data_IF_941778227730
#
_entry.id   IF_941778227730
#
_cell.length_a   1.000
_cell.length_b   1.000
_cell.length_c   1.000
_cell.angle_alpha   90.00
_cell.angle_beta   90.00
_cell.angle_gamma   90.00
#
_symmetry.space_group_name_H-M   'P 1'
#
loop_
_entity.id
_entity.type
_entity.pdbx_description
1 polymer ?
#
# COMPACT_ATOMS: atom_id res chain seq x y z
N UNK A 1 -8.56 9.94 27.24
CA UNK A 1 -7.57 10.02 26.42
C UNK A 1 -7.93 11.18 25.46
N UNK A 2 -7.85 12.49 25.38
CA UNK A 2 -8.00 13.14 24.47
C UNK A 2 -6.28 13.04 23.04
N UNK A 3 -6.69 12.94 22.38
CA UNK A 3 -5.25 12.37 21.22
C UNK A 3 -5.50 13.91 20.79
N UNK A 4 -4.52 14.12 20.48
CA UNK A 4 -4.43 16.05 20.29
C UNK A 4 -3.18 15.61 19.01
N UNK A 5 -3.45 15.91 17.41
CA UNK A 5 -1.76 15.98 16.51
C UNK A 5 -0.89 17.29 16.60
N UNK A 6 -0.01 16.84 16.25
CA UNK A 6 0.80 17.70 16.78
C UNK A 6 1.54 17.73 14.86
N UNK A 7 2.12 18.86 14.24
CA UNK A 7 3.16 18.66 13.46
C UNK A 7 4.58 18.50 13.85
N UNK A 8 5.52 17.38 13.22
CA UNK A 8 6.88 17.65 13.15
C UNK A 8 7.54 18.66 12.53
N UNK A 9 8.42 19.98 12.34
CA UNK A 9 8.55 20.98 11.78
C UNK A 9 9.99 21.00 11.44
N UNK A 10 10.97 20.40 12.32
CA UNK A 10 12.18 19.93 12.00
C UNK A 10 12.85 19.02 12.69
N UNK A 11 13.99 18.23 12.56
CA UNK A 11 14.57 17.57 13.86
C UNK A 11 16.20 18.32 13.02
N UNK A 12 16.82 18.70 14.20
CA UNK A 12 18.28 19.13 14.24
C UNK A 12 19.02 18.59 15.22
N UNK A 13 20.44 18.39 15.19
CA UNK A 13 21.67 18.22 15.98
C UNK A 13 22.12 20.13 16.41
N UNK A 14 21.86 20.06 17.48
CA UNK A 14 22.31 21.70 18.00
C UNK A 14 23.56 21.68 18.94
N UNK A 15 24.79 22.15 18.69
CA UNK A 15 25.72 22.03 19.48
C UNK A 15 25.11 23.01 20.42
N UNK A 16 25.87 22.81 21.69
CA UNK A 16 25.86 23.40 23.30
C UNK A 16 27.17 23.11 23.15
N UNK A 17 27.34 24.40 24.76
CA UNK A 17 28.77 24.15 25.32
C UNK A 17 29.03 22.88 26.08
N UNK A 18 28.41 22.00 26.07
CA UNK A 18 28.45 20.67 26.67
C UNK A 18 28.36 19.50 25.68
N UNK A 19 28.37 19.82 24.54
CA UNK A 19 28.42 18.76 23.35
C UNK A 19 26.74 18.87 22.56
N UNK A 20 26.56 17.68 21.27
CA UNK A 20 25.66 17.82 20.39
C UNK A 20 24.62 16.96 21.19
N UNK A 21 23.37 18.23 20.98
CA UNK A 21 21.70 17.67 21.19
C UNK A 21 20.94 17.33 20.03
N UNK A 22 20.49 16.41 20.57
CA UNK A 22 19.37 16.24 19.19
C UNK A 22 17.86 17.16 19.38
N UNK A 23 17.26 17.86 19.18
CA UNK A 23 15.98 18.37 19.32
C UNK A 23 15.10 18.48 17.92
N UNK A 24 13.63 18.18 18.07
CA UNK A 24 13.06 18.47 17.53
C UNK A 24 12.07 19.45 17.92
N UNK A 25 11.26 20.36 16.45
CA UNK A 25 10.51 21.22 16.35
C UNK A 25 9.36 20.90 16.15
N UNK A 26 8.15 21.23 17.07
CA UNK A 26 6.75 20.37 17.02
C UNK A 26 6.00 21.95 17.00
N UNK A 27 4.90 21.88 16.10
CA UNK A 27 4.23 22.77 16.28
C UNK A 27 2.66 22.37 16.20
N UNK A 28 1.96 22.84 17.49
CA UNK A 28 0.67 22.86 17.94
C UNK A 28 -0.43 23.59 16.85
N UNK A 29 -1.23 22.96 16.12
CA UNK A 29 -2.22 23.71 14.69
C UNK A 29 -3.13 25.05 15.65
N UNK A 30 -3.25 24.43 16.85
CA UNK A 30 -4.10 25.46 17.72
C UNK A 30 -2.99 27.11 17.72
N UNK A 31 -2.13 26.86 17.38
CA UNK A 31 -1.18 28.05 17.61
C UNK A 31 -1.47 28.41 18.97
N UNK A 32 -0.99 27.89 20.04
CA UNK A 32 -1.23 28.24 21.56
C UNK A 32 -0.35 27.08 22.22
N UNK A 33 -0.79 27.21 23.24
CA UNK A 33 -0.24 26.19 24.32
C UNK A 33 0.60 25.05 23.84
N UNK A 34 2.24 25.52 24.45
CA UNK A 34 3.33 25.14 24.00
C UNK A 34 4.00 23.87 24.61
N UNK A 35 5.20 23.88 24.48
CA UNK A 35 5.98 22.85 25.74
C UNK A 35 6.75 23.84 26.71
N UNK A 36 6.38 23.19 28.45
CA UNK A 36 7.43 24.45 29.23
C UNK A 36 8.39 23.99 29.90
N UNK A 37 8.40 22.49 29.22
CA UNK A 37 9.60 21.38 29.60
C UNK A 37 11.32 22.31 28.98
N UNK A 38 12.36 21.49 29.57
CA UNK A 38 13.66 21.70 28.87
C UNK A 38 13.37 21.99 27.15
N UNK A 39 14.54 23.14 26.70
CA UNK A 39 14.10 23.56 25.52
C UNK A 39 13.07 24.38 25.12
N UNK A 40 12.18 24.55 25.99
CA UNK A 40 10.67 25.56 25.78
C UNK A 40 11.42 27.16 25.40
N UNK A 41 10.46 27.41 24.48
CA UNK A 41 10.94 28.75 23.85
C UNK A 41 10.94 29.77 24.63
N UNK A 42 10.54 29.81 26.15
CA UNK A 42 10.30 30.32 26.66
C UNK A 42 10.51 30.87 27.85
N UNK A 43 10.76 29.59 28.21
CA UNK A 43 11.46 29.42 29.78
C UNK A 43 12.71 28.76 29.76
N UNK A 44 12.79 27.75 28.82
CA UNK A 44 13.97 26.89 28.40
C UNK A 44 15.67 27.39 29.03
N UNK A 45 16.18 26.99 30.37
CA UNK A 45 17.45 28.12 30.24
C UNK A 45 18.70 26.93 29.30
N UNK A 46 18.68 26.01 28.99
CA UNK A 46 19.20 25.58 28.09
C UNK A 46 19.85 26.01 26.78
N UNK A 47 19.24 27.25 26.20
CA UNK A 47 18.78 27.68 25.19
C UNK A 47 20.67 28.81 25.43
N UNK A 48 20.40 29.04 26.35
CA UNK A 48 21.98 30.04 26.94
C UNK A 48 22.77 28.93 26.88
N UNK A 49 23.19 28.18 26.44
CA UNK A 49 24.20 27.48 26.63
C UNK A 49 24.72 27.11 24.41
N UNK A 50 23.78 27.71 24.10
CA UNK A 50 23.91 27.59 22.20
C UNK A 50 23.74 29.00 22.38
N UNK A 51 25.07 29.22 21.09
CA UNK A 51 25.84 30.59 20.84
C UNK A 51 24.38 30.73 20.14
N UNK A 52 24.48 32.69 19.97
CA UNK A 52 23.59 33.22 18.74
C UNK A 52 23.89 32.82 17.46
N UNK A 53 24.64 32.22 16.83
CA UNK A 53 24.91 31.52 15.41
C UNK A 53 23.77 30.82 15.28
N UNK A 54 24.10 29.37 16.08
CA UNK A 54 23.46 28.44 16.02
C UNK A 54 21.92 28.42 16.55
N UNK A 55 21.73 29.42 17.58
CA UNK A 55 20.25 29.77 17.37
C UNK A 55 19.41 30.41 16.68
N UNK A 56 20.40 31.29 15.53
CA UNK A 56 19.58 31.62 13.70
C UNK A 56 19.58 30.68 13.03
N UNK A 57 20.52 29.24 12.81
CA UNK A 57 20.84 28.75 12.56
C UNK A 57 19.70 27.52 12.55
N UNK A 58 19.24 27.69 13.65
CA UNK A 58 17.70 26.17 14.01
C UNK A 58 16.12 27.38 13.79
N UNK A 59 16.22 28.70 13.55
CA UNK A 59 15.24 29.70 13.65
C UNK A 59 14.71 29.57 14.88
N UNK A 60 15.65 29.85 16.06
CA UNK A 60 14.27 30.08 17.05
C UNK A 60 13.51 31.32 17.42
N UNK A 61 12.71 31.24 17.41
CA UNK A 61 11.65 32.18 17.82
C UNK A 61 11.08 31.72 19.16
N UNK A 62 11.03 33.11 20.14
CA UNK A 62 10.62 32.91 21.39
C UNK A 62 9.22 34.02 21.67
N UNK A 63 7.90 33.26 21.19
CA UNK A 63 6.91 33.57 21.19
C UNK A 63 5.82 32.67 21.09
N UNK A 64 4.80 33.13 22.24
CA UNK A 64 3.47 32.00 22.18
C UNK A 64 2.82 31.78 20.55
N UNK A 65 3.50 31.09 19.68
CA UNK A 65 2.46 31.09 18.45
C UNK A 65 2.85 29.13 18.08
N UNK A 66 2.53 28.56 19.24
CA UNK A 66 2.35 27.17 19.66
C UNK A 66 3.23 26.27 19.05
N UNK A 67 4.47 26.85 18.75
CA UNK A 67 5.92 25.93 17.46
C UNK A 67 7.10 26.00 18.87
N UNK A 68 7.26 24.57 19.20
CA UNK A 68 8.30 24.66 20.53
C UNK A 68 9.05 23.56 19.96
N UNK A 69 10.74 24.26 21.11
CA UNK A 69 11.29 22.81 20.35
C UNK A 69 11.57 21.75 21.91
N UNK A 70 11.75 20.43 21.42
CA UNK A 70 11.96 19.58 22.60
C UNK A 70 13.11 18.54 22.72
N UNK A 71 13.70 17.84 23.37
CA UNK A 71 14.94 17.15 23.36
C UNK A 71 13.77 16.02 22.86
N UNK A 72 15.04 14.97 21.66
CA UNK A 72 14.61 13.57 21.67
C UNK A 72 13.99 12.64 22.14
N UNK A 73 14.48 12.64 23.72
CA UNK A 73 14.11 11.52 24.74
C UNK A 73 12.95 12.35 25.40
N UNK A 74 12.69 13.24 25.41
CA UNK A 74 11.28 14.11 25.42
C UNK A 74 10.19 13.78 25.11
N UNK A 75 10.35 13.77 23.47
CA UNK A 75 9.46 13.72 22.59
C UNK A 75 9.30 12.35 22.66
N UNK A 76 10.22 11.04 22.70
CA UNK A 76 9.46 9.73 22.61
C UNK A 76 9.04 9.36 24.12
N UNK A 77 8.73 10.08 25.08
CA UNK A 77 8.13 9.80 26.63
C UNK A 77 6.63 10.93 26.29
N UNK A 78 6.70 11.51 25.58
CA UNK A 78 5.46 12.46 25.62
C UNK A 78 4.44 12.23 24.34
N UNK A 79 4.88 11.57 23.06
CA UNK A 79 4.32 11.28 21.49
C UNK A 79 4.31 9.66 21.87
N UNK A 80 3.18 9.44 21.33
CA UNK A 80 2.82 7.61 21.61
C UNK A 80 2.86 7.49 19.92
N UNK A 81 2.35 8.53 18.70
CA UNK A 81 2.43 7.57 17.62
C UNK A 81 3.04 9.17 16.49
N UNK A 82 3.82 8.59 15.50
CA UNK A 82 4.17 9.78 14.42
C UNK A 82 4.04 8.87 13.24
N UNK A 83 3.06 9.75 12.01
CA UNK A 83 2.49 9.50 11.08
C UNK A 83 3.82 10.34 10.31
N UNK A 84 3.90 9.75 8.75
CA UNK A 84 4.97 10.37 7.83
C UNK A 84 3.89 9.83 6.63
N UNK A 85 4.01 11.39 6.42
CA UNK A 85 3.34 11.24 4.64
C UNK A 85 4.51 11.53 3.47
N UNK A 86 4.81 10.16 2.98
CA UNK A 86 5.48 10.80 1.71
C UNK A 86 5.23 11.18 0.71
N UNK A 87 5.42 12.40 -0.11
CA UNK A 87 5.01 12.85 -0.76
C UNK A 87 5.79 11.79 -2.16
N UNK A 88 5.50 11.43 -3.26
CA UNK A 88 5.64 11.33 -4.58
C UNK A 88 6.43 11.83 -5.46
N UNK A 89 7.08 11.80 -6.36
CA UNK A 89 7.94 12.39 -7.11
C UNK A 89 6.80 13.61 -8.19
N UNK A 90 5.81 13.12 -8.40
CA UNK A 90 4.74 14.29 -9.06
C UNK A 90 4.48 15.62 -8.25
N UNK A 91 4.61 15.11 -7.04
CA UNK A 91 4.94 16.42 -6.05
C UNK A 91 5.95 17.70 -5.89
N UNK A 92 6.96 17.13 -5.89
CA UNK A 92 7.96 18.10 -5.78
C UNK A 92 9.01 18.34 -7.13
N UNK A 93 8.92 19.06 -7.62
CA UNK A 93 9.99 19.63 -8.68
C UNK A 93 11.14 20.30 -8.47
N UNK A 94 11.78 20.08 -7.12
CA UNK A 94 12.62 21.10 -6.51
C UNK A 94 13.86 20.53 -6.80
N UNK A 95 14.68 20.91 -7.47
CA UNK A 95 16.12 20.33 -8.20
C UNK A 95 17.27 20.22 -6.89
N UNK A 96 16.71 20.41 -5.91
CA UNK A 96 18.04 20.66 -4.51
C UNK A 96 17.86 19.60 -3.53
N UNK A 97 16.67 18.65 -3.88
CA UNK A 97 16.43 17.30 -2.75
C UNK A 97 17.29 16.16 -3.15
N UNK A 98 18.60 16.18 -2.00
CA UNK A 98 19.62 15.60 -2.22
C UNK A 98 19.13 13.92 -2.28
N UNK A 99 18.10 13.71 -1.72
CA UNK A 99 17.60 12.43 -1.41
C UNK A 99 16.67 11.88 -2.89
N UNK A 100 16.90 10.69 -2.98
CA UNK A 100 15.88 10.13 -4.87
C UNK A 100 14.68 10.27 -4.36
N UNK A 101 13.45 10.22 -4.94
CA UNK A 101 12.10 10.30 -4.40
C UNK A 101 11.88 8.80 -4.65
N UNK A 102 10.92 8.35 -4.04
CA UNK A 102 10.15 7.04 -3.49
C UNK A 102 9.63 6.71 -5.27
N UNK A 103 10.04 5.44 -5.53
CA UNK A 103 8.80 4.87 -6.62
C UNK A 103 7.78 4.20 -6.20
N UNK A 104 6.40 5.17 -6.37
CA UNK A 104 5.14 4.74 -5.67
C UNK A 104 4.10 4.03 -6.51
N UNK A 105 3.89 2.89 -6.65
CA UNK A 105 2.89 2.31 -7.57
C UNK A 105 1.76 1.85 -6.61
N UNK A 106 0.45 2.26 -7.30
CA UNK A 106 -0.58 2.01 -6.62
C UNK A 106 -1.38 1.10 -7.31
N UNK A 107 -2.11 -0.01 -6.95
CA UNK A 107 -3.39 -0.55 -7.38
C UNK A 107 -4.53 -0.81 -6.26
N UNK A 108 -5.56 -0.87 -7.36
CA UNK A 108 -6.86 -0.74 -6.78
C UNK A 108 -7.22 -2.48 -6.84
N UNK A 109 -8.08 -2.82 -5.28
CA UNK A 109 -8.54 -4.15 -5.77
C UNK A 109 -9.34 -4.57 -4.58
N UNK A 110 -10.20 -5.35 -4.54
CA UNK A 110 -11.59 -6.02 -3.84
C UNK A 110 -11.41 -7.27 -3.36
N UNK A 111 -11.96 -7.07 -2.00
CA UNK A 111 -12.41 -8.55 -1.59
C UNK A 111 -14.00 -8.58 -1.74
N UNK A 112 -14.21 -9.79 -2.45
CA UNK A 112 -15.61 -10.19 -2.84
C UNK A 112 -15.96 -11.72 -1.76
N UNK A 113 -16.89 -12.02 -1.36
CA UNK A 113 -17.57 -12.76 -0.99
C UNK A 113 -17.60 -13.94 -1.79
N UNK A 114 -17.21 -15.48 -1.09
CA UNK A 114 -16.56 -16.51 -1.32
C UNK A 114 -15.87 -16.57 -2.64
N UNK A 115 -15.24 -15.30 -3.22
CA UNK A 115 -14.02 -15.35 -4.19
C UNK A 115 -13.09 -14.75 -3.79
N UNK A 116 -12.40 -13.44 -3.42
CA UNK A 116 -11.23 -12.93 -3.40
C UNK A 116 -11.10 -12.54 -1.70
N UNK A 117 -12.43 -12.67 -0.78
CA UNK A 117 -12.10 -12.73 0.42
C UNK A 117 -12.05 -13.81 1.29
N UNK A 118 -10.78 -14.24 1.10
CA UNK A 118 -9.70 -15.77 1.88
C UNK A 118 -9.67 -15.66 3.63
N UNK A 119 -9.95 -14.25 3.70
CA UNK A 119 -9.56 -14.07 4.97
C UNK A 119 -7.91 -14.55 5.43
N UNK A 120 -7.68 -14.92 6.90
CA UNK A 120 -6.28 -14.79 7.39
C UNK A 120 -5.66 -16.32 6.82
N UNK A 121 -4.21 -15.86 7.07
CA UNK A 121 -3.36 -17.62 6.73
C UNK A 121 -3.64 -18.87 7.29
N UNK A 122 -4.37 -18.87 8.36
CA UNK A 122 -4.93 -19.69 9.27
C UNK A 122 -6.18 -20.39 8.62
N UNK A 123 -6.91 -19.56 8.12
CA UNK A 123 -8.37 -20.21 7.06
C UNK A 123 -7.46 -20.60 5.84
N UNK A 124 -8.36 -21.68 5.21
CA UNK A 124 -8.13 -23.08 4.29
C UNK A 124 -7.89 -21.96 3.25
N UNK A 125 -8.46 -20.89 3.04
CA UNK A 125 -8.95 -19.95 1.80
C UNK A 125 -8.15 -18.80 1.67
N UNK A 126 -6.85 -18.54 2.66
CA UNK A 126 -6.04 -17.45 1.86
C UNK A 126 -5.49 -16.97 0.88
N UNK A 127 -5.19 -18.03 -0.12
CA UNK A 127 -4.48 -18.19 -1.02
C UNK A 127 -5.44 -17.07 -2.34
N UNK A 128 -6.75 -17.47 -1.71
CA UNK A 128 -7.77 -16.65 -2.90
C UNK A 128 -8.00 -15.76 -2.66
N UNK A 129 -7.06 -15.00 -1.74
CA UNK A 129 -7.05 -13.04 -1.41
C UNK A 129 -6.46 -12.86 -2.78
N UNK A 130 -6.15 -11.49 -3.18
CA UNK A 130 -5.99 -10.23 -4.17
C UNK A 130 -4.06 -10.89 -3.88
N UNK A 131 -3.61 -10.98 -4.51
CA UNK A 131 -1.74 -10.90 -5.08
C UNK A 131 -0.76 -10.37 -5.86
N UNK A 132 -0.35 -9.65 -5.50
CA UNK A 132 1.09 -8.77 -6.37
C UNK A 132 1.94 -9.42 -6.11
N UNK A 133 2.95 -8.83 -7.26
CA UNK A 133 4.47 -9.68 -7.59
C UNK A 133 5.17 -8.50 -7.03
N UNK A 134 6.31 -7.79 -6.41
CA UNK A 134 6.99 -7.13 -6.11
C UNK A 134 8.47 -7.81 -6.60
N UNK A 135 8.91 -7.09 -7.44
CA UNK A 135 10.14 -7.23 -7.34
C UNK A 135 11.34 -6.14 -7.02
N UNK A 136 12.42 -6.71 -6.34
CA UNK A 136 12.98 -6.03 -5.95
C UNK A 136 14.69 -5.79 -6.52
N UNK A 137 15.24 -5.07 -7.02
CA UNK A 137 16.88 -5.63 -7.77
C UNK A 137 17.11 -4.44 -7.14
N UNK A 138 17.80 -3.99 -6.05
CA UNK A 138 18.90 -3.52 -5.92
C UNK A 138 18.78 -3.29 -4.11
N UNK A 139 19.90 -3.35 -3.33
CA UNK A 139 20.16 -3.18 -1.98
C UNK A 139 19.83 -1.33 -1.78
N UNK A 140 19.28 -0.90 -0.67
CA UNK A 140 18.72 0.34 0.21
C UNK A 140 20.46 0.83 0.25
N UNK A 141 20.76 1.66 -0.75
CA UNK A 141 22.46 2.59 -0.65
C UNK A 141 22.60 3.76 0.53
N UNK A 142 22.43 3.78 1.24
CA UNK A 142 23.02 4.42 2.61
C UNK A 142 23.80 3.58 3.38
N UNK A 143 24.76 3.99 3.05
CA UNK A 143 26.34 3.67 3.36
C UNK A 143 26.42 4.16 5.31
N UNK A 144 25.77 5.09 6.09
CA UNK A 144 25.76 5.77 6.65
C UNK A 144 24.85 5.25 7.86
N UNK A 145 24.50 4.01 7.90
CA UNK A 145 23.44 3.63 9.16
C UNK A 145 24.23 2.54 9.72
N UNK A 146 25.00 2.35 10.77
CA UNK A 146 25.97 1.38 11.22
C UNK A 146 25.22 0.53 12.03
N UNK A 147 23.34 1.20 12.67
CA UNK A 147 22.81 0.27 13.68
C UNK A 147 22.14 -0.33 13.04
N UNK A 148 21.32 -0.77 11.45
CA UNK A 148 20.38 -1.83 11.15
C UNK A 148 21.10 -2.66 10.81
N UNK A 149 22.01 -3.73 11.60
CA UNK A 149 21.85 -5.26 10.81
C UNK A 149 21.00 -6.05 10.48
N UNK A 150 21.05 -5.84 9.19
CA UNK A 150 20.29 -6.74 8.44
C UNK A 150 19.50 -7.85 9.07
N UNK A 151 18.46 -7.99 9.57
CA UNK A 151 17.91 -9.24 9.37
C UNK A 151 16.57 -9.00 8.35
N UNK A 152 17.14 -9.23 7.17
CA UNK A 152 16.25 -9.90 6.25
C UNK A 152 14.93 -10.56 6.34
N UNK A 153 14.13 -10.72 6.68
CA UNK A 153 13.02 -10.94 6.68
C UNK A 153 12.43 -11.56 5.65
N UNK A 154 12.37 -13.05 5.41
CA UNK A 154 11.71 -13.69 3.98
C UNK A 154 10.18 -13.73 4.12
N UNK A 155 9.60 -12.75 5.15
CA UNK A 155 8.35 -12.29 4.96
C UNK A 155 8.12 -11.07 5.63
N UNK A 156 7.48 -10.02 5.53
CA UNK A 156 6.75 -9.09 6.10
C UNK A 156 5.45 -9.05 6.18
N UNK A 157 4.85 -9.15 7.94
CA UNK A 157 3.68 -8.93 7.98
C UNK A 157 3.12 -8.11 9.39
N UNK A 158 2.29 -7.96 9.55
CA UNK A 158 1.70 -7.22 10.45
C UNK A 158 0.85 -8.23 11.53
N UNK A 159 1.86 -8.07 12.94
CA UNK A 159 1.77 -8.68 13.89
C UNK A 159 -0.08 -9.13 14.39
N UNK A 160 -0.77 -7.73 14.47
CA UNK A 160 -2.01 -7.46 15.13
C UNK A 160 -2.40 -6.91 13.62
N UNK A 161 -4.19 -7.14 14.08
CA UNK A 161 -4.70 -6.54 12.83
C UNK A 161 -5.71 -5.10 13.64
N UNK A 162 -5.07 -4.23 12.68
CA UNK A 162 -5.43 -3.04 12.76
C UNK A 162 -7.17 -2.66 12.48
N UNK A 163 -7.97 -1.64 13.13
CA UNK A 163 -9.20 -1.24 12.02
C UNK A 163 -9.01 0.10 12.09
N UNK A 164 -7.86 0.61 11.56
CA UNK A 164 -7.63 1.89 10.99
C UNK A 164 -7.95 1.64 9.35
N UNK A 165 -7.89 2.92 9.08
CA UNK A 165 -8.79 3.06 7.15
C UNK A 165 -7.38 2.46 6.31
N UNK A 166 -6.12 2.55 7.06
CA UNK A 166 -5.16 2.18 6.26
C UNK A 166 -3.69 1.87 7.10
N UNK A 167 -3.34 0.52 7.02
CA UNK A 167 -2.42 0.00 7.78
C UNK A 167 -1.12 0.20 6.54
N UNK A 168 0.42 0.63 7.32
CA UNK A 168 1.22 0.34 6.49
C UNK A 168 2.28 -0.18 7.07
N UNK A 169 3.28 -1.00 6.52
CA UNK A 169 4.13 -1.83 6.38
C UNK A 169 5.59 -1.20 6.35
N UNK A 170 6.08 -1.35 7.26
CA UNK A 170 7.89 -0.97 6.53
C UNK A 170 9.02 -1.66 7.34
N UNK A 171 9.73 -1.90 6.17
CA UNK A 171 10.42 -2.84 6.24
C UNK A 171 11.84 -2.93 5.11
N UNK A 172 12.74 -3.66 5.47
CA UNK A 172 13.89 -3.86 4.67
C UNK A 172 14.00 -5.67 4.07
N UNK A 173 13.87 -5.62 2.96
CA UNK A 173 13.86 -7.03 2.07
C UNK A 173 15.00 -7.12 1.40
N UNK A 174 15.86 -8.52 1.28
CA UNK A 174 16.70 -8.85 0.22
C UNK A 174 16.10 -8.34 -1.21
N UNK A 175 17.29 -8.11 -2.05
CA UNK A 175 16.92 -8.09 -3.45
C UNK A 175 16.34 -9.28 -3.92
N UNK A 176 14.62 -9.60 -4.73
CA UNK A 176 14.26 -10.99 -4.99
C UNK A 176 12.58 -10.66 -5.14
N UNK A 177 12.06 -11.64 -5.61
CA UNK A 177 10.60 -11.56 -6.04
C UNK A 177 9.89 -12.00 -4.97
N UNK A 178 9.14 -11.34 -4.50
CA UNK A 178 7.75 -11.03 -2.96
C UNK A 178 6.42 -10.87 -3.72
N UNK A 179 5.31 -11.77 -2.87
CA UNK A 179 3.80 -11.81 -3.57
C UNK A 179 3.19 -10.64 -1.93
N UNK A 180 2.77 -9.63 -2.18
CA UNK A 180 1.97 -8.88 -1.66
C UNK A 180 0.42 -9.61 -1.42
N UNK A 181 -0.07 -10.13 -0.36
CA UNK A 181 -1.55 -10.73 -0.35
C UNK A 181 -2.01 -9.81 0.60
N UNK A 182 -2.51 -8.90 0.41
CA UNK A 182 -3.58 -7.92 1.53
C UNK A 182 -4.97 -8.94 1.55
N UNK A 183 -5.58 -8.91 2.98
CA UNK A 183 -6.48 -9.82 3.28
C UNK A 183 -7.22 -8.97 5.00
N UNK A 184 -8.32 -9.19 4.52
CA UNK A 184 -9.30 -8.80 5.69
C UNK A 184 -9.36 -9.96 7.26
N UNK A 185 -9.42 -9.35 8.49
CA UNK A 185 -9.17 -10.19 10.00
C UNK A 185 -10.26 -11.57 9.68
N UNK A 186 -11.46 -11.33 9.03
CA UNK A 186 -12.44 -13.28 8.75
C UNK A 186 -12.36 -13.10 7.27
N UNK A 187 -12.90 -14.50 7.03
CA UNK A 187 -13.10 -14.23 5.34
C UNK A 187 -14.38 -14.21 5.29
N UNK A 188 -14.91 -13.66 3.76
CA UNK A 188 -16.01 -13.43 3.22
C UNK A 188 -16.37 -12.01 3.54
N UNK A 189 -15.33 -10.89 4.30
CA UNK A 189 -15.55 -9.77 4.24
C UNK A 189 -15.41 -9.07 3.03
N UNK A 190 -16.35 -8.48 3.00
CA UNK A 190 -16.43 -7.74 1.65
C UNK A 190 -15.65 -6.28 1.75
N UNK A 191 -15.24 -5.78 0.72
CA UNK A 191 -14.21 -4.48 0.62
C UNK A 191 -13.80 -4.13 -0.23
N UNK A 192 -13.56 -2.58 -1.05
CA UNK A 192 -12.39 -2.59 -1.31
C UNK A 192 -11.26 -1.44 -0.98
N UNK A 193 -10.01 -1.70 -1.74
CA UNK A 193 -8.98 -1.04 -1.39
C UNK A 193 -7.98 -0.55 -2.18
N UNK A 194 -7.35 0.09 -1.70
CA UNK A 194 -6.25 0.51 -2.43
C UNK A 194 -4.69 0.15 -1.99
N UNK A 195 -4.49 -0.63 -2.35
CA UNK A 195 -2.36 -0.94 -2.04
C UNK A 195 -1.24 0.31 -2.79
N UNK A 196 -0.35 0.64 -1.83
CA UNK A 196 0.22 1.95 -2.29
C UNK A 196 1.52 0.96 -1.85
N UNK A 197 2.54 1.00 -3.03
CA UNK A 197 4.11 0.65 -2.63
C UNK A 197 4.45 1.67 -2.82
N UNK A 198 5.74 1.69 -1.95
CA UNK A 198 6.55 2.96 -2.27
C UNK A 198 7.86 1.94 -2.27
N UNK A 199 8.87 1.72 -2.63
CA UNK A 199 10.35 1.93 -2.97
C UNK A 199 11.31 2.49 -3.65
N UNK A 200 12.56 2.30 -3.70
CA UNK A 200 13.63 2.70 -4.28
C UNK A 200 13.04 2.82 -5.75
N UNK A 201 14.13 4.11 -6.62
CA UNK A 201 13.86 4.17 -7.98
C UNK A 201 14.33 2.62 -8.52
N UNK A 202 13.72 1.70 -9.65
CA UNK A 202 14.08 0.35 -10.54
C UNK A 202 13.39 -0.75 -10.31
N UNK A 203 12.54 -0.34 -8.53
CA UNK A 203 12.00 -2.03 -8.17
C UNK A 203 10.23 -1.18 -8.85
N UNK A 204 9.61 -2.57 -8.98
CA UNK A 204 8.41 -2.42 -9.74
C UNK A 204 7.24 -3.66 -8.54
N UNK A 205 6.14 -3.34 -8.33
CA UNK A 205 5.14 -4.28 -8.36
C UNK A 205 3.72 -4.35 -9.33
N UNK A 206 3.51 -5.42 -9.53
CA UNK A 206 2.50 -5.16 -10.53
C UNK A 206 1.17 -6.83 -9.77
N UNK A 207 0.20 -6.80 -10.32
CA UNK A 207 -0.97 -7.60 -10.08
C UNK A 207 -0.24 -8.58 -9.93
N UNK A 208 -0.68 -9.86 -9.46
CA UNK A 208 0.32 -11.47 -9.78
C UNK A 208 -0.98 -11.91 -10.83
N UNK A 209 -0.51 -12.40 -12.12
CA UNK A 209 -1.16 -12.82 -13.07
C UNK A 209 -1.97 -14.50 -11.92
N UNK A 210 -3.07 -14.34 -12.01
CA UNK A 210 -3.75 -15.21 -11.11
C UNK A 210 -4.38 -15.94 -12.95
N UNK A 211 -3.88 -16.82 -12.83
CA UNK A 211 -4.43 -17.44 -14.54
C UNK A 211 -6.07 -17.00 -14.33
N UNK A 212 -6.49 -16.05 -15.09
CA UNK A 212 -7.81 -15.65 -15.31
C UNK A 212 -8.63 -17.76 -15.85
N UNK A 213 -9.24 -17.24 -14.70
CA UNK A 213 -10.53 -18.71 -15.27
C UNK A 213 -11.24 -18.42 -16.51
N UNK A 214 -10.62 -17.03 -17.11
CA UNK A 214 -11.58 -16.87 -18.61
C UNK A 214 -9.62 -16.64 -19.59
N UNK A 215 -8.27 -16.77 -19.14
CA UNK A 215 -7.45 -17.05 -19.87
C UNK A 215 -6.92 -18.55 -20.28
N UNK A 216 -7.56 -19.52 -19.48
CA UNK A 216 -8.18 -20.56 -19.82
C UNK A 216 -9.55 -21.07 -20.72
N UNK A 217 -10.50 -19.84 -21.52
CA UNK A 217 -10.88 -19.64 -22.12
C UNK A 217 -9.73 -19.67 -23.60
N UNK A 218 -10.03 -20.72 -24.47
CA UNK A 218 -9.36 -21.07 -25.27
C UNK A 218 -9.08 -19.98 -26.33
N UNK A 219 -7.98 -19.09 -26.49
CA UNK A 219 -7.73 -18.73 -27.80
C UNK A 219 -7.87 -19.84 -28.72
N UNK A 220 -8.62 -19.41 -29.68
CA UNK A 220 -9.05 -20.68 -30.57
C UNK A 220 -8.51 -21.92 -30.53
N UNK A 221 -9.33 -23.03 -29.85
CA UNK A 221 -9.07 -24.20 -29.31
C UNK A 221 -8.79 -24.65 -31.11
N UNK A 222 -7.48 -24.84 -31.57
CA UNK A 222 -6.92 -26.15 -31.93
C UNK A 222 -7.11 -27.43 -31.63
N UNK A 223 -8.59 -27.81 -32.08
CA UNK A 223 -9.73 -28.63 -32.16
C UNK A 223 -9.21 -29.92 -31.24
N UNK A 224 -9.22 -30.13 -30.21
CA UNK A 224 -8.89 -31.64 -29.64
C UNK A 224 -10.06 -32.38 -29.06
N UNK A 225 -11.46 -31.45 -29.36
CA UNK A 225 -12.71 -32.83 -29.06
C UNK A 225 -13.74 -32.10 -30.15
N UNK A 226 -13.73 -33.10 -31.04
CA UNK A 226 -15.44 -32.80 -31.94
C UNK A 226 -16.49 -33.39 -31.22
N UNK A 227 -16.95 -32.33 -30.17
CA UNK A 227 -18.26 -32.76 -29.65
C UNK A 227 -19.00 -33.51 -30.56
N UNK A 228 -19.98 -34.30 -30.96
CA UNK A 228 -20.44 -35.16 -32.24
C UNK A 228 -21.81 -33.83 -32.65
N UNK A 229 -21.36 -33.15 -33.46
CA UNK A 229 -22.07 -32.02 -34.29
C UNK A 229 -22.66 -32.72 -35.38
N UNK A 230 -24.14 -33.02 -34.91
CA UNK A 230 -24.75 -33.77 -35.79
C UNK A 230 -24.04 -33.17 -37.15
N UNK A 231 -24.50 -34.57 -38.56
CA UNK A 231 -23.85 -34.26 -39.69
C UNK A 231 -24.56 -33.09 -40.06
N UNK A 232 -23.89 -32.14 -40.97
CA UNK A 232 -24.24 -31.20 -41.73
C UNK A 232 -25.52 -31.47 -42.38
N UNK A 233 -26.04 -32.70 -42.70
CA UNK A 233 -27.26 -32.87 -43.38
C UNK A 233 -28.66 -32.90 -42.00
N UNK A 234 -28.65 -33.74 -41.28
CA UNK A 234 -28.88 -33.62 -39.95
C UNK A 234 -29.01 -32.20 -39.38
N UNK A 235 -27.75 -31.52 -39.68
CA UNK A 235 -28.74 -30.14 -38.84
C UNK A 235 -29.38 -29.09 -39.72
N UNK A 236 -29.15 -29.28 -41.40
CA UNK A 236 -30.11 -28.74 -42.05
C UNK A 236 -31.52 -28.84 -42.14
N UNK A 237 -31.47 -30.51 -41.57
CA UNK A 237 -32.67 -30.87 -41.64
C UNK A 237 -33.58 -29.99 -39.58
N UNK A 238 -32.76 -30.35 -39.59
CA UNK A 238 -33.27 -29.61 -37.92
C UNK A 238 -33.32 -28.29 -37.80
N UNK A 239 -32.64 -27.51 -38.81
CA UNK A 239 -32.60 -26.00 -39.19
C UNK A 239 -34.35 -25.69 -39.58
N UNK A 240 -34.42 -26.30 -40.44
CA UNK A 240 -35.58 -26.50 -42.01
C UNK A 240 -36.85 -26.88 -41.22
N UNK A 241 -36.38 -27.74 -40.27
CA UNK A 241 -37.89 -28.01 -39.64
C UNK A 241 -38.30 -27.10 -38.54
N UNK A 242 -37.47 -26.60 -37.88
CA UNK A 242 -38.18 -25.83 -36.85
C UNK A 242 -37.75 -24.11 -36.89
N UNK A 243 -37.07 -23.90 -38.01
CA UNK A 243 -36.79 -22.77 -38.38
C UNK A 243 -38.38 -22.13 -39.33
N UNK A 244 -39.00 -20.85 -39.21
CA UNK A 244 -39.91 -20.67 -40.01
C UNK A 244 -39.52 -20.21 -41.84
N UNK A 245 -40.42 -20.24 -42.49
CA UNK A 245 -40.11 -19.86 -43.98
C UNK A 245 -39.55 -18.92 -44.46
N UNK A 246 -39.15 -18.23 -43.45
CA UNK A 246 -38.42 -17.07 -43.55
C UNK A 246 -36.58 -17.13 -43.26
N UNK A 247 -36.16 -18.55 -43.17
CA UNK A 247 -35.34 -19.36 -42.24
C UNK A 247 -34.59 -17.95 -41.38
N UNK A 248 -35.74 -17.58 -40.29
CA UNK A 248 -35.36 -16.81 -39.30
C UNK A 248 -36.03 -18.15 -38.48
N UNK A 249 -34.69 -18.46 -37.35
CA UNK A 249 -35.26 -18.94 -36.03
C UNK A 249 -35.53 -18.18 -34.56
N UNK A 250 -36.25 -17.74 -34.23
CA UNK A 250 -36.84 -17.07 -32.71
C UNK A 250 -36.27 -18.00 -31.71
N UNK A 251 -35.91 -17.59 -30.51
CA UNK A 251 -35.66 -17.82 -29.07
C UNK A 251 -36.76 -19.37 -28.73
N UNK A 252 -37.80 -19.56 -28.89
CA UNK A 252 -38.08 -20.03 -28.70
C UNK A 252 -38.51 -21.63 -29.32
N UNK A 253 -38.19 -21.23 -30.68
CA UNK A 253 -37.53 -22.25 -31.93
C UNK A 253 -36.34 -22.87 -31.45
N UNK A 254 -35.53 -21.97 -31.56
CA UNK A 254 -34.18 -22.45 -31.00
C UNK A 254 -33.99 -23.32 -29.74
N UNK A 255 -34.93 -23.42 -28.63
CA UNK A 255 -34.78 -23.97 -28.04
C UNK A 255 -35.47 -25.57 -28.17
N UNK A 256 -36.51 -25.34 -28.93
CA UNK A 256 -37.04 -26.73 -29.56
C UNK A 256 -35.65 -27.34 -30.38
N UNK A 257 -34.95 -26.63 -31.15
CA UNK A 257 -34.50 -26.94 -32.22
C UNK A 257 -33.08 -27.69 -31.31
N UNK A 258 -33.12 -27.30 -29.94
CA UNK A 258 -31.46 -27.87 -28.78
C UNK A 258 -32.17 -28.52 -28.59
N UNK A 259 -33.19 -28.92 -28.28
CA UNK A 259 -32.92 -29.99 -27.29
C UNK A 259 -33.51 -31.45 -28.53
N UNK A 260 -34.05 -30.99 -29.57
CA UNK A 260 -33.85 -32.45 -30.24
C UNK A 260 -32.88 -32.88 -30.72
N UNK A 261 -32.01 -31.94 -30.93
CA UNK A 261 -30.32 -31.78 -31.33
C UNK A 261 -29.31 -32.25 -29.99
N UNK A 262 -29.90 -32.14 -29.00
CA UNK A 262 -28.67 -32.71 -28.02
C UNK A 262 -30.03 -34.41 -27.49
N UNK A 263 -30.86 -34.80 -28.08
CA UNK A 263 -31.62 -35.81 -27.76
C UNK A 263 -31.96 -36.21 -26.24
N UNK A 264 -32.69 -34.96 -25.76
CA UNK A 264 -33.74 -35.06 -24.36
C UNK A 264 -34.75 -34.90 -24.67
#
# INVERSE_FOLDING_TARGET
MFRHAYSLTGVEKVKTEHGVVELVRVRNPWGRVEWEGPWSDLSGPEWGQVSDEEQKRVERVSVEDGEFWMSVPDFRQNFEMMEVCHLSDDTLSEPTATKRPWHCTMHHGKWVRLLSAGGPPQGGRFWQNPQFNLTLLEEDDDPSDPELTCTFLPVLSLPVFSQQREVVLRGRLAPGHYVIIPFTAEANQEGEFVLRILTEKGNNAVPADKPNADENCPTEPTSPTQPLLPAIETTRRLFKKHCNSKRCCRPAELLNLLREAIGA
#
